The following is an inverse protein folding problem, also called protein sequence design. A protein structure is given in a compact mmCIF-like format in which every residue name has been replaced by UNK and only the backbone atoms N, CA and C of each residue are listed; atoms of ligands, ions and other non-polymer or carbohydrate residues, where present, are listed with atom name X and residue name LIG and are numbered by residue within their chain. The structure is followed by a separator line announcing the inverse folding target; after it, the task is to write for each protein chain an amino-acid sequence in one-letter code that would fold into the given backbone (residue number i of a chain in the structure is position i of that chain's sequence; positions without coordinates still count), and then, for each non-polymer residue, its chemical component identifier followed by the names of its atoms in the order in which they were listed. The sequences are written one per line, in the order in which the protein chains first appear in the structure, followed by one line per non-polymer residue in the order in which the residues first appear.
data_IF_959773800243
#
_entry.id   IF_959773800243
#
_cell.length_a   1.000
_cell.length_b   1.000
_cell.length_c   1.000
_cell.angle_alpha   90.00
_cell.angle_beta   90.00
_cell.angle_gamma   90.00
#
_symmetry.space_group_name_H-M   'P 1'
#
loop_
_entity.id
_entity.type
_entity.pdbx_description
1 polymer ?
#
# COMPACT_ATOMS: atom_id res chain seq x y z
N UNK A 1 -17.29 -16.04 8.96
CA UNK A 1 -16.98 -14.75 8.54
C UNK A 1 -16.03 -13.28 8.90
N UNK A 2 -17.40 -12.40 9.77
CA UNK A 2 -16.34 -11.61 10.53
C UNK A 2 -15.16 -12.34 11.84
N UNK A 3 -16.29 -13.05 12.46
CA UNK A 3 -15.92 -14.07 13.58
C UNK A 3 -14.47 -14.79 13.39
N UNK A 4 -14.03 -15.24 12.40
CA UNK A 4 -13.00 -15.83 11.90
C UNK A 4 -11.35 -15.23 11.34
N UNK A 5 -12.53 -14.16 11.12
CA UNK A 5 -11.37 -13.02 10.49
C UNK A 5 -10.65 -12.50 11.41
N UNK A 6 -11.03 -11.77 12.76
CA UNK A 6 -10.74 -11.15 14.13
C UNK A 6 -9.90 -12.31 14.94
N UNK A 7 -10.39 -13.84 15.08
CA UNK A 7 -9.36 -15.06 15.47
C UNK A 7 -8.33 -15.08 15.12
N UNK A 8 -8.33 -14.93 13.53
CA UNK A 8 -6.59 -14.67 12.85
C UNK A 8 -5.85 -13.92 13.31
N UNK A 9 -6.57 -12.23 13.04
CA UNK A 9 -5.87 -11.50 13.44
C UNK A 9 -5.32 -11.02 14.81
N UNK A 10 -5.96 -11.49 15.46
CA UNK A 10 -5.28 -12.12 16.76
C UNK A 10 -4.23 -13.28 16.63
N UNK A 11 -4.26 -13.97 16.45
CA UNK A 11 -3.42 -15.06 16.39
C UNK A 11 -1.78 -14.29 16.08
N UNK A 12 -1.68 -13.67 14.79
CA UNK A 12 -0.56 -13.41 14.25
C UNK A 12 -0.40 -12.37 14.89
N UNK A 13 -1.21 -11.44 15.89
CA UNK A 13 -0.96 -10.06 16.71
C UNK A 13 0.09 -10.70 17.95
N UNK A 14 -0.97 -11.71 18.27
CA UNK A 14 -0.30 -12.35 19.54
C UNK A 14 1.51 -13.08 19.57
N UNK A 15 1.61 -13.47 18.31
CA UNK A 15 2.87 -14.37 17.77
C UNK A 15 3.88 -13.14 17.60
N UNK A 16 3.56 -12.19 16.69
CA UNK A 16 4.34 -11.04 16.93
C UNK A 16 4.85 -10.39 17.80
N UNK A 17 3.86 -10.10 18.93
CA UNK A 17 3.93 -9.18 20.37
C UNK A 17 5.26 -9.70 20.60
N UNK A 18 4.82 -11.32 20.39
CA UNK A 18 6.13 -12.42 21.25
C UNK A 18 7.78 -12.70 20.62
N UNK A 19 7.91 -12.31 19.52
CA UNK A 19 8.61 -12.52 19.07
C UNK A 19 9.25 -11.45 18.29
N UNK A 20 8.21 -10.73 17.75
CA UNK A 20 9.45 -9.12 17.15
C UNK A 20 10.10 -8.72 18.31
N UNK A 21 10.18 -8.42 19.54
CA UNK A 21 10.79 -7.63 20.69
C UNK A 21 12.26 -8.15 20.55
N UNK A 22 12.23 -9.70 20.03
CA UNK A 22 13.42 -10.86 20.17
C UNK A 22 14.36 -10.45 18.88
N UNK A 23 13.98 -9.73 17.84
CA UNK A 23 14.78 -9.33 16.44
C UNK A 23 15.32 -8.58 16.57
N UNK A 24 16.77 -8.64 15.80
CA UNK A 24 17.41 -7.90 15.44
C UNK A 24 17.67 -7.38 13.97
N UNK A 25 16.50 -7.65 13.20
CA UNK A 25 16.28 -6.49 11.75
C UNK A 25 14.91 -7.14 11.30
N UNK A 26 14.30 -6.23 10.00
CA UNK A 26 12.81 -6.55 9.61
C UNK A 26 13.30 -8.06 9.03
N UNK A 27 13.89 -8.38 8.67
CA UNK A 27 14.21 -9.97 7.98
C UNK A 27 13.72 -11.16 8.78
N UNK A 28 13.72 -11.04 10.02
CA UNK A 28 13.75 -11.74 10.54
C UNK A 28 12.31 -12.18 11.34
N UNK A 29 11.67 -10.94 11.01
CA UNK A 29 10.41 -10.66 11.05
C UNK A 29 9.51 -11.76 10.02
N UNK A 30 10.16 -11.15 8.65
CA UNK A 30 9.74 -12.45 7.52
C UNK A 30 10.15 -14.00 8.05
N UNK A 31 11.19 -14.03 8.67
CA UNK A 31 11.53 -15.62 8.13
C UNK A 31 10.09 -15.84 9.53
N UNK A 32 10.25 -15.36 10.58
CA UNK A 32 9.44 -15.98 11.84
C UNK A 32 7.85 -16.39 11.07
N UNK A 33 7.67 -14.97 10.25
CA UNK A 33 6.27 -15.05 9.41
C UNK A 33 6.06 -16.38 7.85
N UNK A 34 7.17 -16.61 7.71
CA UNK A 34 7.33 -17.70 6.73
C UNK A 34 7.29 -18.83 6.99
N UNK A 35 7.98 -19.43 8.23
CA UNK A 35 8.09 -20.80 9.03
C UNK A 35 7.63 -21.00 9.78
N UNK A 36 6.54 -20.54 10.39
CA UNK A 36 5.50 -20.44 11.54
C UNK A 36 4.25 -20.97 10.56
N UNK A 37 4.03 -22.42 10.71
CA UNK A 37 3.03 -22.95 10.35
C UNK A 37 1.75 -22.14 11.37
N UNK A 38 0.85 -21.34 11.10
CA UNK A 38 -0.26 -20.61 11.55
C UNK A 38 -1.07 -21.52 11.58
N UNK A 39 -1.27 -22.78 12.05
CA UNK A 39 -2.47 -23.33 11.51
C UNK A 39 -3.09 -23.33 10.42
N UNK A 40 -2.50 -23.67 9.21
CA UNK A 40 -3.19 -23.81 8.08
C UNK A 40 -2.83 -22.39 7.73
N UNK A 41 -2.93 -21.38 7.71
CA UNK A 41 -2.36 -20.52 6.97
C UNK A 41 -1.02 -20.39 6.05
N UNK A 42 -1.30 -19.69 4.77
CA UNK A 42 0.18 -19.86 3.54
C UNK A 42 0.06 -18.33 3.78
N UNK A 43 1.28 -18.33 3.71
CA UNK A 43 2.18 -16.74 3.62
C UNK A 43 3.16 -16.87 2.46
N UNK A 44 2.64 -15.85 1.43
CA UNK A 44 3.54 -16.12 0.30
C UNK A 44 4.43 -14.13 0.66
N UNK A 45 5.51 -13.95 -0.18
CA UNK A 45 5.52 -12.82 -0.39
C UNK A 45 5.25 -12.21 -1.95
N UNK A 46 5.03 -10.93 -1.47
CA UNK A 46 4.71 -10.27 -2.37
C UNK A 46 5.72 -9.21 -3.05
N UNK A 47 6.20 -8.64 -1.73
CA UNK A 47 7.28 -7.40 -1.90
C UNK A 47 8.63 -7.91 -1.12
N UNK A 48 9.71 -8.17 -1.66
CA UNK A 48 10.88 -8.22 -0.67
C UNK A 48 11.49 -6.79 -0.31
N UNK A 49 12.20 -6.34 0.91
CA UNK A 49 12.63 -4.94 0.84
C UNK A 49 14.10 -4.83 0.34
N UNK A 50 13.83 -3.97 -0.81
CA UNK A 50 15.03 -3.71 -1.73
C UNK A 50 16.21 -2.96 -0.67
N UNK A 51 15.92 -2.42 0.47
CA UNK A 51 16.98 -1.95 1.27
C UNK A 51 16.56 -2.52 2.97
N UNK A 52 17.57 -2.24 3.51
CA UNK A 52 17.19 -3.10 5.13
C UNK A 52 16.50 -1.80 6.04
N UNK A 53 15.76 -0.74 5.36
CA UNK A 53 14.43 -0.45 5.79
C UNK A 53 13.60 0.11 5.12
N UNK A 54 13.86 -0.83 4.04
CA UNK A 54 12.24 -0.65 2.66
C UNK A 54 11.35 -1.30 3.69
N UNK A 55 9.81 -1.49 3.27
CA UNK A 55 8.77 -2.21 3.76
C UNK A 55 8.69 -3.71 2.84
N UNK A 56 8.27 -4.55 3.83
CA UNK A 56 8.07 -6.15 3.28
C UNK A 56 6.16 -6.03 3.70
N UNK A 57 6.17 -6.94 2.22
CA UNK A 57 4.63 -7.08 2.28
C UNK A 57 4.86 -8.41 2.20
N UNK A 58 3.29 -9.59 2.95
CA UNK A 58 3.30 -10.78 2.71
C UNK A 58 1.89 -10.83 2.00
N UNK A 59 1.34 -11.83 1.55
CA UNK A 59 -0.48 -12.19 1.61
C UNK A 59 -0.20 -13.19 2.26
N UNK A 60 -1.58 -13.34 3.35
CA UNK A 60 -1.98 -14.33 4.39
C UNK A 60 -2.73 -15.20 3.76
N UNK A 61 -2.85 -16.08 3.34
CA UNK A 61 -4.10 -16.90 2.94
C UNK A 61 -4.84 -17.71 3.86
N UNK A 62 -5.87 -18.38 4.36
CA UNK A 62 -6.58 -19.25 4.35
C UNK A 62 -7.32 -19.83 3.78
N UNK A 63 -8.07 -21.50 3.60
CA UNK A 63 -8.61 -22.19 3.20
C UNK A 63 -10.11 -21.76 3.46
N UNK A 64 -10.44 -21.60 4.40
CA UNK A 64 -11.87 -20.70 4.94
C UNK A 64 -11.93 -19.20 5.28
N UNK A 65 -10.87 -18.28 4.69
CA UNK A 65 -11.35 -17.29 5.13
C UNK A 65 -10.92 -16.39 3.78
N UNK A 66 -11.32 -14.79 3.91
CA UNK A 66 -10.30 -13.92 2.94
C UNK A 66 -8.86 -13.89 3.23
N UNK A 67 -8.44 -13.13 2.31
CA UNK A 67 -7.05 -13.30 2.32
C UNK A 67 -6.56 -12.10 2.54
N UNK A 68 -5.55 -11.66 3.75
CA UNK A 68 -5.09 -10.16 3.90
C UNK A 68 -3.78 -9.86 3.15
N UNK A 69 -3.57 -8.70 3.18
CA UNK A 69 -1.87 -7.95 3.42
C UNK A 69 -1.51 -8.12 4.54
N UNK A 70 -0.09 -8.21 4.47
CA UNK A 70 0.78 -7.44 5.75
C UNK A 70 1.69 -6.50 5.02
N UNK A 71 1.48 -4.84 5.57
CA UNK A 71 2.78 -4.17 5.51
C UNK A 71 3.64 -3.98 6.44
N UNK A 72 4.89 -4.67 6.49
CA UNK A 72 5.82 -4.13 7.90
C UNK A 72 7.01 -3.29 7.19
N UNK A 73 7.35 -2.18 8.20
CA UNK A 73 8.12 -1.47 7.66
C UNK A 73 8.29 -0.75 9.49
N UNK A 74 9.40 0.33 9.12
CA UNK A 74 9.99 1.01 11.00
C UNK A 74 8.74 2.04 10.89
N UNK A 75 8.53 2.64 11.78
CA UNK A 75 7.19 3.84 12.22
C UNK A 75 8.13 4.94 12.07
N UNK A 76 8.33 5.48 10.65
CA UNK A 76 9.01 6.52 10.13
C UNK A 76 8.35 6.88 9.34
N UNK A 77 7.34 6.96 9.14
CA UNK A 77 6.58 7.63 7.62
C UNK A 77 5.57 8.38 8.27
N UNK A 78 5.53 9.98 8.45
CA UNK A 78 4.81 10.71 8.99
C UNK A 78 3.12 10.95 7.85
N UNK A 79 3.71 10.78 6.40
CA UNK A 79 2.34 10.70 6.09
C UNK A 79 1.30 9.52 6.29
N UNK A 80 1.86 8.11 6.12
CA UNK A 80 1.38 7.26 6.37
C UNK A 80 0.90 7.36 7.72
N UNK A 81 1.58 7.63 8.55
CA UNK A 81 1.18 7.62 10.53
C UNK A 81 -0.11 8.46 10.46
N UNK A 82 0.29 9.48 10.04
CA UNK A 82 -1.04 10.60 10.09
C UNK A 82 -2.63 9.78 10.05
N UNK A 83 -2.47 9.09 8.38
CA UNK A 83 -3.42 8.76 8.24
C UNK A 83 -3.62 7.42 9.25
N UNK A 84 -3.01 6.40 9.39
CA UNK A 84 -3.35 5.21 10.27
C UNK A 84 -3.59 5.59 11.51
N UNK A 85 -3.39 6.73 12.14
CA UNK A 85 -3.78 7.21 13.17
C UNK A 85 -4.88 7.36 13.62
N UNK A 86 -5.89 8.29 12.52
CA UNK A 86 -7.11 9.02 12.78
C UNK A 86 -8.17 8.16 11.97
N UNK A 87 -8.90 7.34 12.97
CA UNK A 87 -10.01 7.28 12.09
C UNK A 87 -11.12 7.45 11.12
N UNK A 88 -10.96 8.85 11.65
CA UNK A 88 -11.95 9.80 10.85
C UNK A 88 -11.05 9.55 9.15
N UNK A 89 -10.29 9.74 9.02
CA UNK A 89 -9.26 9.59 7.63
C UNK A 89 -9.14 8.05 7.17
N UNK A 90 -9.30 7.04 8.15
CA UNK A 90 -9.38 6.02 7.92
C UNK A 90 -11.07 5.33 7.19
N UNK A 91 -11.92 5.89 8.09
CA UNK A 91 -13.31 5.95 7.61
C UNK A 91 -13.81 6.59 5.90
N UNK A 92 -12.60 7.63 5.68
CA UNK A 92 -13.18 7.89 4.19
C UNK A 92 -12.73 6.87 3.02
N UNK A 93 -11.46 6.70 3.67
CA UNK A 93 -10.75 5.31 2.58
C UNK A 93 -11.47 4.10 2.47
N UNK A 94 -11.66 3.42 3.78
CA UNK A 94 -12.31 2.66 3.83
C UNK A 94 -13.89 2.45 2.77
N UNK A 95 -14.65 3.60 2.56
CA UNK A 95 -15.35 3.92 1.94
C UNK A 95 -15.32 3.90 0.46
N UNK A 96 -13.75 4.28 0.31
CA UNK A 96 -13.17 4.40 -1.19
C UNK A 96 -13.03 3.18 -2.18
N UNK A 97 -13.40 2.86 -3.23
CA UNK A 97 -13.63 1.83 -4.13
C UNK A 97 -11.83 2.09 -4.38
N UNK A 98 -11.44 3.27 -4.58
CA UNK A 98 -9.91 3.47 -5.24
C UNK A 98 -8.79 3.16 -4.15
N UNK A 99 -8.61 3.03 -3.36
CA UNK A 99 -8.16 2.46 -2.26
C UNK A 99 -7.99 1.43 -1.38
N UNK A 100 -6.78 0.84 -1.02
CA UNK A 100 -7.09 -0.43 -0.52
C UNK A 100 -7.63 -0.34 1.16
N UNK A 101 -8.33 -1.06 1.46
CA UNK A 101 -8.91 -0.89 2.90
C UNK A 101 -8.43 -1.58 3.73
N UNK A 102 -7.62 -0.64 5.04
CA UNK A 102 -6.89 -1.36 6.25
C UNK A 102 -8.07 -1.82 7.14
N UNK A 103 -7.57 -3.08 7.61
CA UNK A 103 -8.62 -3.88 8.45
C UNK A 103 -7.79 -3.82 10.03
N UNK A 104 -6.77 -3.65 10.18
CA UNK A 104 -5.95 -3.08 11.31
C UNK A 104 -4.64 -2.47 11.11
N UNK A 105 -4.11 -1.89 12.42
CA UNK A 105 -2.76 -0.97 12.34
C UNK A 105 -2.05 -0.79 13.72
N UNK A 106 -1.27 -1.72 13.82
CA UNK A 106 -0.51 -1.54 15.31
C UNK A 106 1.07 -1.24 15.28
N UNK A 107 1.74 -0.99 16.24
CA UNK A 107 3.17 -0.44 16.53
C UNK A 107 3.64 -1.59 17.62
N UNK A 108 4.40 -2.35 17.14
CA UNK A 108 5.01 -3.10 18.88
C UNK A 108 6.63 -2.77 18.61
N UNK A 109 6.70 -2.23 19.47
CA UNK A 109 8.34 -1.61 20.36
C UNK A 109 9.40 -2.70 20.45
N UNK A 110 10.21 -2.79 19.56
CA UNK A 110 11.70 -3.46 19.24
C UNK A 110 12.57 -2.61 20.08
N UNK A 111 13.01 -3.36 21.09
CA UNK A 111 14.19 -2.21 22.10
C UNK A 111 15.54 -2.89 21.15
N UNK A 112 15.95 -3.41 20.20
CA UNK A 112 16.91 -3.59 19.54
C UNK A 112 16.89 -2.38 18.07
N UNK A 113 15.79 -2.39 17.63
CA UNK A 113 15.41 -1.61 16.50
C UNK A 113 14.72 -0.69 16.43
N UNK A 114 13.88 0.38 15.64
CA UNK A 114 12.84 1.53 15.70
C UNK A 114 11.90 0.72 15.79
N UNK A 115 10.56 1.11 16.52
CA UNK A 115 9.12 1.08 16.72
C UNK A 115 8.98 0.19 14.71
N UNK A 116 8.27 -1.12 15.09
CA UNK A 116 7.30 -1.52 13.69
C UNK A 116 6.16 -1.69 13.86
N UNK A 117 6.09 -0.66 12.74
CA UNK A 117 4.52 -0.74 12.17
C UNK A 117 4.05 -2.12 11.77
N UNK A 118 2.97 -2.94 11.83
CA UNK A 118 1.96 -3.79 11.18
C UNK A 118 0.82 -2.96 10.53
N UNK A 119 0.73 -3.08 9.45
CA UNK A 119 -0.65 -2.59 8.75
C UNK A 119 -1.05 -3.62 8.07
N UNK A 120 -2.49 -3.91 8.06
CA UNK A 120 -3.00 -4.67 7.76
C UNK A 120 -4.08 -4.92 6.66
N UNK A 121 -3.59 -5.17 5.55
CA UNK A 121 -5.05 -4.71 4.45
C UNK A 121 -6.22 -5.82 3.50
N UNK A 122 -7.12 -5.74 3.14
CA UNK A 122 -7.85 -6.29 2.42
C UNK A 122 -6.92 -7.00 1.32
N UNK A 123 -6.74 -8.21 0.94
CA UNK A 123 -5.71 -8.77 -0.05
C UNK A 123 -6.55 -8.05 -1.47
N UNK A 124 -5.69 -7.52 -2.44
CA UNK A 124 -5.90 -6.81 -3.42
C UNK A 124 -5.53 -7.54 -4.22
N UNK A 125 -6.66 -8.36 -5.04
CA UNK A 125 -6.48 -9.40 -6.33
C UNK A 125 -5.97 -8.38 -7.71
N UNK A 126 -5.09 -8.90 -8.32
CA UNK A 126 -4.50 -7.45 -9.46
C UNK A 126 -3.15 -7.31 -9.73
N UNK A 127 -2.52 -6.71 -10.59
CA UNK A 127 -1.24 -6.57 -11.20
C UNK A 127 -1.21 -4.86 -11.15
N UNK A 128 0.12 -4.89 -10.42
CA UNK A 128 0.74 -3.62 -10.21
C UNK A 128 1.32 -2.92 -11.71
N UNK A 129 0.79 -1.48 -11.56
CA UNK A 129 0.56 -0.39 -13.20
C UNK A 129 2.57 -0.77 -13.47
N UNK A 130 2.98 -0.78 -12.22
CA UNK A 130 4.71 -0.64 -13.09
C UNK A 130 4.89 -1.64 -13.95
N UNK A 131 4.46 -3.19 -13.50
CA UNK A 131 4.87 -3.81 -14.57
C UNK A 131 3.74 -4.31 -15.85
N UNK A 132 2.74 -3.58 -15.63
CA UNK A 132 2.28 -3.40 -17.05
C UNK A 132 2.46 -2.36 -18.02
N UNK A 133 2.72 -1.55 -17.49
CA UNK A 133 3.36 -0.05 -18.28
C UNK A 133 4.16 -1.03 -19.19
N UNK A 134 5.26 -2.10 -18.80
CA UNK A 134 6.33 -2.89 -19.55
C UNK A 134 6.02 -3.43 -20.62
N UNK A 135 6.30 -2.77 -22.16
CA UNK A 135 5.67 -3.24 -23.25
C UNK A 135 4.02 -3.13 -22.94
N UNK A 136 3.22 -2.62 -22.69
CA UNK A 136 1.78 -1.92 -23.33
C UNK A 136 2.47 -1.78 -24.79
N UNK A 137 1.07 -1.61 -25.23
CA UNK A 137 0.32 -1.13 -26.41
C UNK A 137 0.16 0.59 -25.89
N UNK A 138 -0.03 1.57 -26.98
CA UNK A 138 -0.19 2.63 -26.98
C UNK A 138 -2.21 2.99 -26.37
N UNK A 139 -2.62 2.62 -26.79
CA UNK A 139 -4.00 1.85 -26.40
C UNK A 139 -4.38 1.52 -25.06
N UNK A 140 -3.39 0.83 -24.30
CA UNK A 140 -3.37 0.55 -22.89
C UNK A 140 -2.64 1.32 -22.13
N UNK A 141 -1.58 1.75 -22.81
CA UNK A 141 -0.88 3.27 -21.66
C UNK A 141 -2.23 4.16 -21.47
N UNK A 142 -3.00 4.44 -22.85
CA UNK A 142 -3.84 5.54 -22.38
C UNK A 142 -5.49 5.21 -21.68
N UNK A 143 -5.33 3.90 -21.76
CA UNK A 143 -6.22 3.16 -20.95
C UNK A 143 -6.01 3.70 -19.16
N UNK A 144 -4.72 2.95 -18.85
CA UNK A 144 -3.77 2.89 -17.96
C UNK A 144 -3.98 4.53 -17.13
N UNK A 145 -3.54 5.59 -18.03
CA UNK A 145 -3.62 6.88 -17.26
C UNK A 145 -4.46 7.46 -17.31
N UNK A 146 -6.09 6.95 -18.21
CA UNK A 146 -7.75 7.15 -17.76
C UNK A 146 -8.06 6.52 -16.03
N UNK A 147 -7.52 5.41 -15.74
CA UNK A 147 -8.00 4.14 -14.81
C UNK A 147 -7.18 5.15 -13.32
N UNK A 148 -6.12 5.52 -13.78
CA UNK A 148 -5.42 6.26 -13.02
C UNK A 148 -5.86 7.43 -12.37
N UNK A 149 -6.22 8.59 -13.00
CA UNK A 149 -6.78 10.19 -13.62
C UNK A 149 -7.88 9.75 -12.68
N UNK A 150 -8.58 8.89 -13.00
CA UNK A 150 -10.16 8.29 -12.16
C UNK A 150 -9.80 7.80 -10.61
N UNK A 151 -8.78 6.84 -10.46
CA UNK A 151 -8.33 7.14 -8.78
C UNK A 151 -8.11 8.23 -8.28
N UNK A 152 -7.10 8.79 -8.99
CA UNK A 152 -6.82 10.10 -8.63
C UNK A 152 -7.93 11.07 -8.12
N UNK A 153 -9.21 11.21 -8.81
CA UNK A 153 -10.06 12.36 -8.97
C UNK A 153 -10.69 11.75 -7.67
N UNK A 154 -11.25 10.69 -7.26
CA UNK A 154 -11.93 10.14 -6.42
C UNK A 154 -11.19 9.98 -5.23
N UNK A 155 -10.21 10.04 -4.93
CA UNK A 155 -9.09 10.19 -3.84
C UNK A 155 -9.31 11.63 -3.43
N UNK A 156 -9.02 12.62 -4.35
CA UNK A 156 -9.36 14.03 -4.07
C UNK A 156 -10.77 14.90 -3.67
N UNK A 157 -11.70 13.54 -4.02
CA UNK A 157 -13.00 13.95 -3.65
C UNK A 157 -13.63 13.63 -2.03
N UNK A 158 -12.62 12.77 -1.64
CA UNK A 158 -12.61 12.39 -0.09
C UNK A 158 -11.53 13.09 0.74
N UNK A 159 -10.87 14.17 0.18
CA UNK A 159 -9.38 15.05 0.66
C UNK A 159 -8.14 14.46 0.96
N UNK A 160 -8.00 13.50 -0.71
CA UNK A 160 -6.56 13.03 -0.91
C UNK A 160 -5.88 13.33 -1.41
N UNK A 161 -4.33 13.48 -1.68
CA UNK A 161 -3.95 13.46 -2.91
C UNK A 161 -2.62 12.77 -2.72
N UNK A 162 -3.12 11.37 -3.85
CA UNK A 162 -1.73 10.69 -4.30
C UNK A 162 -0.73 11.09 -4.89
N UNK A 163 0.46 11.39 -4.42
CA UNK A 163 2.04 11.39 -4.81
C UNK A 163 1.75 10.01 -5.86
N UNK A 164 2.02 10.37 -7.17
CA UNK A 164 2.03 9.61 -8.57
C UNK A 164 3.71 9.22 -8.60
N UNK A 165 4.27 8.83 -7.80
CA UNK A 165 6.18 8.59 -8.04
C UNK A 165 6.17 7.33 -8.30
N UNK A 166 5.73 6.49 -7.49
CA UNK A 166 5.63 4.64 -8.34
C UNK A 166 4.69 4.14 -8.30
N UNK A 167 4.45 3.55 -9.78
CA UNK A 167 3.16 2.79 -9.90
C UNK A 167 3.35 1.84 -9.50
N UNK A 168 4.12 1.28 -8.74
CA UNK A 168 4.10 -0.49 -7.89
C UNK A 168 2.86 0.04 -6.69
N UNK A 169 2.71 1.35 -6.51
CA UNK A 169 1.60 1.38 -5.07
C UNK A 169 0.45 1.78 -5.88
N UNK A 170 0.03 1.40 -7.11
CA UNK A 170 -0.88 1.14 -7.67
C UNK A 170 -1.36 0.19 -8.74
N UNK A 171 -2.41 -0.54 -8.09
CA UNK A 171 -2.99 -2.24 -8.79
C UNK A 171 -4.03 -1.84 -9.52
N UNK A 172 -4.01 -2.59 -10.87
CA UNK A 172 -5.24 -2.62 -11.54
C UNK A 172 -5.83 -3.62 -11.51
N UNK A 173 -7.07 -3.82 -11.00
CA UNK A 173 -8.06 -4.77 -10.95
C UNK A 173 -8.90 -5.27 -12.03
N UNK A 174 -9.59 -6.22 -12.10
CA UNK A 174 -10.39 -6.34 -13.23
C UNK A 174 -11.93 -7.31 -12.16
N UNK A 175 -12.82 -6.87 -12.03
CA UNK A 175 -13.69 -7.65 -11.34
C UNK A 175 -15.21 -7.46 -11.98
N UNK A 176 -15.50 -8.57 -12.58
CA UNK A 176 -16.77 -8.82 -13.10
C UNK A 176 -16.56 -7.98 -14.72
N UNK A 177 -15.74 -7.79 -14.97
CA UNK A 177 -15.42 -7.13 -16.20
C UNK A 177 -14.82 -5.81 -16.31
N UNK A 178 -15.09 -4.88 -15.06
CA UNK A 178 -15.02 -3.74 -14.15
C UNK A 178 -13.40 -3.62 -14.07
N UNK A 179 -12.69 -2.74 -14.94
CA UNK A 179 -11.24 -2.62 -14.29
C UNK A 179 -11.58 -1.09 -13.83
N UNK A 180 -10.63 -1.03 -12.94
CA UNK A 180 -10.09 0.13 -11.98
C UNK A 180 -8.78 0.03 -11.43
N UNK A 181 -8.21 1.32 -11.01
CA UNK A 181 -7.03 1.15 -10.43
C UNK A 181 -7.04 1.55 -8.90
N UNK A 182 -6.39 0.90 -7.76
CA UNK A 182 -6.37 1.08 -6.80
C UNK A 182 -5.51 1.37 -5.81
N UNK A 183 -5.21 2.41 -5.54
CA UNK A 183 -3.94 2.68 -4.33
C UNK A 183 -3.89 2.07 -2.81
N UNK A 184 -2.62 1.40 -3.03
CA UNK A 184 -1.98 0.42 -1.89
C UNK A 184 -0.99 0.52 -1.08
N UNK A 185 -0.53 1.95 -1.16
CA UNK A 185 0.90 2.38 -0.47
C UNK A 185 0.07 4.00 0.11
N UNK A 186 0.00 4.06 1.67
CA UNK A 186 -0.50 5.31 2.32
C UNK A 186 0.25 6.43 2.27
N UNK A 187 1.94 5.95 2.36
CA UNK A 187 3.08 6.88 1.99
C UNK A 187 3.00 7.52 1.46
N UNK A 188 2.24 7.23 -0.10
CA UNK A 188 2.25 8.46 -1.30
C UNK A 188 1.17 9.26 -0.53
N UNK A 189 -0.23 9.62 -0.05
CA UNK A 189 -0.84 9.75 0.42
C UNK A 189 -0.72 11.28 1.29
N UNK A 190 -1.27 12.55 0.54
CA UNK A 190 -1.73 13.55 1.52
C UNK A 190 -2.77 13.98 1.90
N UNK A 191 -3.16 14.03 3.08
CA UNK A 191 -4.32 14.70 3.43
C UNK A 191 -4.55 16.24 3.46
N UNK A 192 -5.65 16.49 2.54
CA UNK A 192 -5.55 17.64 2.08
C UNK A 192 -7.14 18.44 2.13
N UNK A 193 -7.79 17.42 2.98
CA UNK A 193 -9.43 17.91 3.11
C UNK A 193 -9.58 19.28 3.86
N UNK A 194 -8.56 19.87 4.04
CA UNK A 194 -8.78 21.39 4.80
C UNK A 194 -8.77 22.31 3.59
N UNK A 195 -8.07 21.45 2.23
CA UNK A 195 -8.22 22.27 1.03
C UNK A 195 -9.41 22.76 0.46
N UNK A 196 -9.69 24.22 -0.34
CA UNK A 196 -11.23 23.93 -0.75
C UNK A 196 -10.80 23.21 -1.81
N UNK A 197 -12.03 22.54 -2.02
CA UNK A 197 -12.42 22.07 -3.82
C UNK A 197 -12.49 22.27 -4.49
N UNK A 198 -12.80 23.45 -4.89
CA UNK A 198 -11.72 24.22 -5.88
C UNK A 198 -10.29 24.14 -6.33
N UNK A 199 -9.53 24.83 -5.13
CA UNK A 199 -7.73 24.68 -5.45
C UNK A 199 -7.76 22.77 -5.70
N UNK A 200 -8.34 22.00 -5.12
CA UNK A 200 -7.87 20.50 -5.31
C UNK A 200 -8.73 20.18 -7.06
N UNK A 201 -9.37 20.75 -7.45
CA UNK A 201 -9.74 20.35 -8.89
C UNK A 201 -8.74 21.19 -9.86
N UNK A 202 -8.51 22.82 -9.50
CA UNK A 202 -7.28 23.05 -10.31
C UNK A 202 -5.80 22.78 -10.29
N UNK A 203 -5.43 21.61 -8.61
CA UNK A 203 -4.07 20.41 -9.61
C UNK A 203 -4.63 19.61 -10.07
N UNK A 204 -5.79 19.42 -10.76
CA UNK A 204 -5.63 18.10 -12.01
C UNK A 204 -5.18 18.30 -12.94
N UNK A 205 -5.13 19.56 -13.56
CA UNK A 205 -4.37 19.67 -14.78
C UNK A 205 -2.73 19.40 -14.25
N UNK A 206 -2.26 19.44 -13.53
CA UNK A 206 -1.02 19.34 -13.02
C UNK A 206 -1.17 17.99 -12.62
N UNK A 207 -1.72 17.52 -12.28
CA UNK A 207 -1.32 15.90 -11.89
C UNK A 207 -1.94 14.96 -12.97
N UNK A 208 -2.65 15.24 -13.95
CA UNK A 208 -2.58 14.73 -15.42
C UNK A 208 -1.02 14.93 -16.64
N UNK A 209 -0.98 15.74 -15.93
CA UNK A 209 0.76 15.78 -16.85
C UNK A 209 1.34 14.97 -16.54
N UNK A 210 1.57 14.89 -15.27
CA UNK A 210 2.57 13.58 -14.05
C UNK A 210 2.04 12.14 -14.80
N UNK A 211 0.98 12.37 -14.05
CA UNK A 211 0.31 11.11 -14.95
C UNK A 211 0.50 10.45 -16.52
N UNK A 212 0.51 11.35 -17.41
CA UNK A 212 1.02 11.47 -18.66
C UNK A 212 2.41 10.89 -18.83
N UNK A 213 3.42 11.70 -17.44
CA UNK A 213 4.50 11.64 -17.92
C UNK A 213 5.13 10.22 -17.29
N UNK A 214 4.32 9.96 -16.68
CA UNK A 214 4.92 8.71 -15.93
C UNK A 214 4.40 7.54 -16.12
N UNK A 215 3.17 7.58 -16.70
CA UNK A 215 2.35 6.13 -17.18
C UNK A 215 3.04 6.31 -18.56
N UNK A 216 4.05 5.72 -19.21
CA UNK A 216 4.82 5.77 -20.49
C UNK A 216 5.09 4.31 -20.41
N UNK A 217 5.85 4.03 -21.73
CA UNK A 217 6.51 2.83 -22.32
C UNK A 217 7.53 2.95 -21.48
N UNK A 218 8.50 4.40 -21.35
CA UNK A 218 9.47 4.43 -20.94
C UNK A 218 9.91 4.44 -18.93
N UNK A 219 8.48 4.18 -19.07
CA UNK A 219 8.63 4.16 -17.25
C UNK A 219 9.65 3.66 -16.55
N UNK A 220 10.42 4.86 -15.58
CA UNK A 220 11.83 3.91 -14.90
C UNK A 220 11.07 4.41 -13.48
N UNK A 221 11.32 3.00 -12.24
CA UNK A 221 10.93 3.14 -11.50
C UNK A 221 11.67 4.24 -10.78
N UNK A 222 10.98 5.42 -10.22
CA UNK A 222 11.50 6.71 -9.19
C UNK A 222 12.63 5.99 -8.00
N UNK A 223 12.26 4.79 -7.86
CA UNK A 223 13.02 3.82 -6.60
C UNK A 223 14.06 2.69 -6.88
N UNK A 224 14.82 2.79 -8.14
CA UNK A 224 16.04 2.07 -8.31
C UNK A 224 16.79 2.30 -7.56
N UNK A 225 17.02 3.08 -6.54
CA UNK A 225 18.13 3.68 -6.19
C UNK A 225 17.52 4.26 -4.29
N UNK A 226 18.57 4.05 -3.18
CA UNK A 226 17.73 3.98 -2.23
C UNK A 226 17.71 5.83 -2.14
N UNK A 227 16.34 6.37 -1.94
CA UNK A 227 16.43 8.12 -1.97
C UNK A 227 17.54 8.75 -0.89
N UNK A 228 18.36 9.06 -1.35
CA UNK A 228 19.46 10.15 -0.43
C UNK A 228 18.98 11.06 -0.58
N UNK A 229 19.16 12.23 0.70
CA UNK A 229 18.13 13.50 0.62
C UNK A 229 18.95 13.86 -0.43
N UNK A 230 19.97 13.87 -1.39
CA UNK A 230 20.72 14.39 -2.52
C UNK A 230 19.81 14.14 -4.24
N UNK A 231 18.85 13.45 -4.25
CA UNK A 231 17.80 13.34 -5.43
C UNK A 231 16.74 14.16 -5.92
N UNK A 232 16.60 14.80 -5.16
CA UNK A 232 15.39 16.17 -5.48
C UNK A 232 16.18 17.83 -6.38
N UNK A 233 16.63 17.40 -7.11
CA UNK A 233 17.26 18.20 -8.30
C UNK A 233 16.85 18.04 -9.32
#
# INVERSE_FOLDING_TARGET
MIKENSNLLMKIKDILNQEVPKTTNIRQIYNLLKTTDYLGYKCSVLKEPRWADDAFIIRISHNSSLDFTVKIHYDKYPMASHVYNSPDLLSKLEQCLFSSTIVETFIIPNGNLKNIRFVFYKYVDGTPLDKLVVGASEEMIVMYRELLKECVENLFKIGFNPFIRDLGDFILVEESGIKRVILTDYNTLVDCSNSHSHTREEIMDIIEYIIHKTVSPNYKPFISERPTMFQLD
#
